data_IF_717346092421
#
_entry.id   IF_717346092421
#
_cell.length_a   1.000
_cell.length_b   1.000
_cell.length_c   1.000
_cell.angle_alpha   90.00
_cell.angle_beta   90.00
_cell.angle_gamma   90.00
#
_symmetry.space_group_name_H-M   'P 1'
#
loop_
_entity.id
_entity.type
_entity.pdbx_description
1 polymer ?
#
# COMPACT_ATOMS: atom_id res chain seq x y z
N UNK A 1 -4.83 -8.23 -21.63
CA UNK A 1 -4.70 -6.77 -21.70
C UNK A 1 -5.03 -6.30 -19.57
N UNK A 2 -6.25 -5.37 -19.80
CA UNK A 2 -6.81 -5.27 -18.32
C UNK A 2 -6.52 -6.34 -17.08
N UNK A 3 -6.25 -7.33 -17.90
CA UNK A 3 -6.06 -9.00 -16.99
C UNK A 3 -4.78 -8.68 -16.53
N UNK A 4 -4.08 -7.84 -16.41
CA UNK A 4 -2.97 -7.95 -15.77
C UNK A 4 -3.30 -7.03 -14.71
N UNK A 5 -4.19 -6.37 -14.17
CA UNK A 5 -4.59 -5.56 -13.04
C UNK A 5 -4.96 -6.33 -12.54
N UNK A 6 -6.21 -7.24 -12.86
CA UNK A 6 -6.92 -7.72 -11.85
C UNK A 6 -6.16 -9.12 -10.86
N UNK A 7 -5.29 -9.63 -12.20
CA UNK A 7 -4.76 -10.91 -11.63
C UNK A 7 -3.83 -10.34 -10.59
N UNK A 8 -2.86 -8.95 -11.04
CA UNK A 8 -2.26 -8.60 -9.72
C UNK A 8 -2.83 -8.44 -8.65
N UNK A 9 -4.13 -7.66 -8.66
CA UNK A 9 -4.95 -7.56 -7.36
C UNK A 9 -5.26 -8.45 -6.74
N UNK A 10 -6.13 -9.75 -7.00
CA UNK A 10 -5.78 -10.96 -6.74
C UNK A 10 -4.91 -11.73 -6.01
N UNK A 11 -3.61 -11.85 -6.53
CA UNK A 11 -2.25 -12.36 -5.76
C UNK A 11 -1.79 -11.24 -4.85
N UNK A 12 -2.08 -9.65 -4.97
CA UNK A 12 -1.46 -9.08 -4.29
C UNK A 12 -2.70 -8.93 -2.60
N UNK A 13 -3.85 -9.23 -3.05
CA UNK A 13 -4.54 -9.75 -2.01
C UNK A 13 -4.64 -10.62 -0.92
N UNK A 14 -4.36 -11.80 -1.31
CA UNK A 14 -4.08 -13.22 -1.27
C UNK A 14 -2.54 -12.64 0.17
N UNK A 15 -1.92 -12.10 -0.22
CA UNK A 15 -0.56 -11.94 0.87
C UNK A 15 -0.93 -11.92 1.97
N UNK A 16 -0.09 -12.74 2.72
CA UNK A 16 0.06 -12.14 4.70
C UNK A 16 0.88 -12.46 4.93
N UNK A 17 1.55 -12.37 5.80
CA UNK A 17 2.82 -11.90 6.89
C UNK A 17 3.65 -13.65 6.78
N UNK A 18 2.94 -14.86 6.33
CA UNK A 18 3.68 -16.34 6.00
C UNK A 18 4.02 -16.52 4.33
N UNK A 19 3.42 -15.11 3.55
CA UNK A 19 3.24 -15.41 2.35
C UNK A 19 4.09 -14.95 1.46
N UNK A 20 5.02 -13.93 2.14
CA UNK A 20 6.04 -12.75 1.57
C UNK A 20 6.67 -12.84 0.67
N UNK A 21 7.72 -14.73 0.89
CA UNK A 21 8.19 -15.03 0.09
C UNK A 21 7.82 -14.84 -1.75
N UNK A 22 6.30 -14.86 -1.63
CA UNK A 22 5.72 -14.81 -2.85
C UNK A 22 5.63 -13.51 -3.74
N UNK A 23 5.91 -12.68 -2.83
CA UNK A 23 6.40 -11.17 -3.79
C UNK A 23 7.18 -11.12 -5.27
N UNK A 24 8.02 -12.12 -5.44
CA UNK A 24 9.33 -12.28 -6.32
C UNK A 24 7.84 -12.91 -7.38
N UNK A 25 6.81 -13.18 -7.58
CA UNK A 25 6.03 -13.38 -8.30
C UNK A 25 5.58 -12.40 -8.94
N UNK A 26 5.28 -11.31 -8.39
CA UNK A 26 4.51 -10.02 -8.67
C UNK A 26 5.32 -9.02 -8.87
N UNK A 27 6.58 -9.00 -8.66
CA UNK A 27 7.72 -7.75 -8.60
C UNK A 27 8.70 -8.38 -9.56
N UNK A 28 9.50 -7.37 -10.05
CA UNK A 28 10.75 -7.72 -10.90
C UNK A 28 11.81 -7.49 -9.57
N UNK A 29 12.79 -7.90 -9.53
CA UNK A 29 14.12 -7.82 -8.43
C UNK A 29 14.71 -6.25 -8.34
N UNK A 30 14.59 -5.86 -9.17
CA UNK A 30 14.96 -4.53 -9.10
C UNK A 30 13.69 -3.41 -8.73
N UNK A 31 12.76 -3.38 -8.47
CA UNK A 31 11.41 -3.24 -8.25
C UNK A 31 11.80 -1.59 -7.80
N UNK A 32 11.05 -0.82 -7.76
CA UNK A 32 10.58 0.27 -7.09
C UNK A 32 9.81 0.82 -6.78
N UNK A 33 9.51 0.93 -5.37
CA UNK A 33 8.37 0.94 -4.91
C UNK A 33 8.22 2.49 -4.11
N UNK A 34 6.95 3.33 -4.10
CA UNK A 34 7.06 4.24 -3.19
C UNK A 34 5.69 4.41 -2.96
N UNK A 35 5.75 5.20 -1.59
CA UNK A 35 4.62 5.31 -1.17
C UNK A 35 4.79 7.22 -0.23
N UNK A 36 3.60 7.99 0.17
CA UNK A 36 4.33 9.21 0.76
C UNK A 36 4.97 8.88 1.72
N UNK A 37 5.34 8.04 2.56
CA UNK A 37 6.69 7.56 3.88
C UNK A 37 7.72 7.03 3.51
N UNK A 38 7.66 6.40 2.18
CA UNK A 38 8.71 5.77 1.81
C UNK A 38 9.08 5.51 0.39
N UNK A 39 10.46 5.31 0.66
CA UNK A 39 11.35 4.57 -1.22
C UNK A 39 11.97 4.00 -1.01
N UNK A 40 11.50 2.24 -1.68
CA UNK A 40 12.08 1.13 -1.23
C UNK A 40 12.48 0.71 -3.03
N UNK A 41 13.87 0.22 -2.72
CA UNK A 41 14.73 -0.13 -3.86
C UNK A 41 14.86 -1.46 -3.83
N UNK A 42 14.67 -2.50 -4.73
CA UNK A 42 15.04 -3.79 -4.83
C UNK A 42 13.82 -4.46 -4.24
N UNK A 43 13.39 -6.24 -4.98
CA UNK A 43 12.98 -6.81 -3.86
C UNK A 43 13.10 -7.23 -2.69
N UNK A 44 14.62 -7.29 -2.40
CA UNK A 44 14.74 -7.69 -0.84
C UNK A 44 14.45 -6.34 0.32
N UNK A 45 14.45 -4.87 -0.16
CA UNK A 45 13.79 -4.26 1.02
C UNK A 45 12.29 -3.79 0.59
N UNK A 46 12.04 -4.55 -0.52
CA UNK A 46 10.32 -4.45 -0.46
C UNK A 46 10.11 -5.82 0.48
N UNK A 47 10.83 -6.74 0.47
CA UNK A 47 10.07 -7.60 1.41
C UNK A 47 10.16 -7.61 2.70
N UNK A 48 11.20 -6.37 3.03
CA UNK A 48 11.58 -5.96 4.61
C UNK A 48 9.90 -5.39 4.84
N UNK A 49 9.82 -3.87 3.75
CA UNK A 49 9.05 -3.20 4.43
C UNK A 49 7.44 -3.75 4.32
N UNK A 50 7.18 -4.62 3.83
CA UNK A 50 5.91 -5.60 4.37
C UNK A 50 6.15 -6.15 4.95
N UNK A 51 7.10 -6.69 5.60
CA UNK A 51 7.18 -8.14 7.07
C UNK A 51 7.02 -6.45 8.31
N UNK A 52 7.46 -5.73 7.97
CA UNK A 52 6.91 -4.73 9.12
C UNK A 52 5.97 -4.45 9.32
N UNK A 53 5.39 -4.35 7.96
CA UNK A 53 3.76 -3.42 7.78
C UNK A 53 3.10 -4.93 8.58
N UNK A 54 3.22 -5.88 8.17
CA UNK A 54 2.22 -6.82 8.29
C UNK A 54 2.66 -7.80 10.33
N UNK A 55 3.60 -7.27 10.43
CA UNK A 55 3.88 -7.39 11.74
C UNK A 55 3.25 -6.50 12.43
N UNK A 56 2.83 -5.29 12.49
CA UNK A 56 2.67 -4.17 13.23
C UNK A 56 1.09 -3.96 13.30
N UNK A 57 0.52 -4.51 12.60
CA UNK A 57 -1.15 -4.76 12.34
C UNK A 57 -1.64 -5.90 12.22
N UNK A 58 -2.89 -6.36 12.45
CA UNK A 58 -3.99 -7.21 12.69
C UNK A 58 -5.15 -7.08 11.96
N UNK A 59 -5.50 -7.92 10.66
CA UNK A 59 -6.34 -8.07 9.90
C UNK A 59 -6.42 -7.11 9.06
N UNK A 60 -5.16 -7.29 8.42
CA UNK A 60 -4.59 -6.25 7.35
C UNK A 60 -5.59 -6.86 5.72
N UNK A 61 -6.71 -5.90 5.51
CA UNK A 61 -7.21 -6.45 3.65
C UNK A 61 -7.17 -5.19 2.92
N UNK A 62 -6.75 -6.03 1.93
CA UNK A 62 -7.26 -4.45 0.59
C UNK A 62 -8.35 -5.36 -0.16
N UNK A 63 -8.94 -4.30 -0.16
CA UNK A 63 -10.46 -4.58 -1.44
C UNK A 63 -10.22 -3.60 -2.52
N UNK A 64 -10.38 -4.09 -3.78
CA UNK A 64 -9.62 -3.55 -4.89
C UNK A 64 -11.08 -3.29 -5.51
N UNK A 65 -11.16 -2.05 -6.05
CA UNK A 65 -12.16 -2.05 -6.69
C UNK A 65 -12.21 -1.01 -7.86
N UNK A 66 -11.28 -0.78 -8.21
CA UNK A 66 -10.98 -0.06 -9.66
C UNK A 66 -9.98 -1.00 -10.18
N UNK A 67 -9.67 -0.48 -11.65
CA UNK A 67 -8.78 -1.11 -12.57
C UNK A 67 -8.56 -0.37 -13.93
N UNK A 68 -7.84 0.66 -13.90
CA UNK A 68 -7.70 1.49 -14.74
C UNK A 68 -6.31 1.18 -15.62
N UNK A 69 -6.49 0.35 -16.65
CA UNK A 69 -4.86 0.85 -17.47
C UNK A 69 -5.21 2.06 -18.53
N UNK A 70 -4.20 2.51 -18.31
CA UNK A 70 -3.68 4.24 -19.09
C UNK A 70 -2.88 3.64 -20.18
N UNK A 71 -2.53 2.51 -20.56
CA UNK A 71 -1.86 2.22 -21.76
C UNK A 71 -1.15 0.99 -21.38
N UNK A 72 -0.38 0.64 -22.49
CA UNK A 72 0.16 -0.62 -22.47
C UNK A 72 1.27 -1.06 -20.96
N UNK A 73 0.91 -1.83 -20.56
CA UNK A 73 2.14 -1.93 -19.49
C UNK A 73 1.74 -0.64 -18.45
N UNK A 74 0.70 -0.17 -18.33
CA UNK A 74 0.62 0.94 -17.16
C UNK A 74 -0.47 0.91 -16.76
N UNK A 75 -0.88 1.12 -15.51
CA UNK A 75 -2.50 2.13 -15.23
C UNK A 75 -2.35 1.88 -13.88
N UNK A 76 -3.54 2.08 -13.19
CA UNK A 76 -4.20 2.37 -11.97
C UNK A 76 -4.93 1.03 -11.37
N UNK A 77 -4.96 1.21 -9.70
CA UNK A 77 -5.78 0.21 -9.18
C UNK A 77 -5.74 0.88 -8.16
N UNK A 78 -7.52 1.14 -7.77
CA UNK A 78 -8.34 1.74 -6.46
C UNK A 78 -8.34 0.46 -5.71
N UNK A 79 -8.08 1.03 -4.30
CA UNK A 79 -8.21 0.27 -3.22
C UNK A 79 -9.06 0.97 -1.97
N UNK A 80 -9.23 0.11 -1.12
CA UNK A 80 -9.24 0.53 -0.15
C UNK A 80 -8.62 -0.67 1.11
N UNK A 81 -7.94 -0.38 1.95
CA UNK A 81 -6.96 -0.85 2.93
C UNK A 81 -7.93 -1.02 4.40
N UNK A 82 -7.55 -1.77 5.17
CA UNK A 82 -8.19 -2.03 6.26
C UNK A 82 -7.79 -2.92 7.59
N UNK A 83 -7.33 -2.63 8.58
CA UNK A 83 -6.25 -3.09 9.61
C UNK A 83 -6.73 -2.90 10.63
N UNK A 84 -6.54 -3.23 11.98
CA UNK A 84 -6.29 -3.07 13.39
C UNK A 84 -5.11 -2.62 13.92
N UNK A 85 -4.92 -1.50 14.63
CA UNK A 85 -3.18 -1.76 15.02
C UNK A 85 -3.80 -1.02 16.87
N UNK A 86 -3.48 -2.19 17.50
CA UNK A 86 -3.66 -2.18 19.14
C UNK A 86 -3.62 -0.68 19.64
N UNK A 87 -2.72 0.00 19.22
CA UNK A 87 -2.27 1.73 19.99
C UNK A 87 -3.45 2.72 19.04
N UNK A 88 -4.03 2.16 17.88
CA UNK A 88 -4.69 3.32 17.58
C UNK A 88 -6.03 2.55 17.24
N UNK A 89 -6.77 3.98 17.16
CA UNK A 89 -8.40 4.08 17.02
C UNK A 89 -8.71 3.34 18.23
N UNK A 90 -8.50 3.36 19.63
CA UNK A 90 -8.56 1.98 20.39
C UNK A 90 -8.66 0.73 20.01
N UNK A 91 -7.77 0.40 19.20
CA UNK A 91 -7.91 -0.98 18.04
C UNK A 91 -8.97 -1.38 17.04
N UNK A 92 -9.77 -0.49 16.86
CA UNK A 92 -10.74 -0.13 15.78
C UNK A 92 -10.43 -0.39 14.78
N UNK A 93 -11.46 -0.96 13.86
CA UNK A 93 -10.90 -0.80 11.92
C UNK A 93 -10.67 0.43 11.86
N UNK A 94 -9.85 0.31 11.00
CA UNK A 94 -9.30 1.34 10.32
C UNK A 94 -8.97 1.32 8.85
N UNK A 95 -10.09 2.40 8.05
CA UNK A 95 -10.01 2.14 6.89
C UNK A 95 -9.16 3.83 5.99
N UNK A 96 -8.46 2.98 5.22
CA UNK A 96 -7.55 3.99 4.43
C UNK A 96 -8.06 3.56 2.75
N UNK A 97 -8.21 5.01 1.88
CA UNK A 97 -8.70 4.97 0.88
C UNK A 97 -6.88 5.04 -0.39
N UNK A 98 -6.86 4.56 -1.39
CA UNK A 98 -5.65 4.71 -1.93
C UNK A 98 -6.11 4.35 -3.20
N UNK A 99 -4.91 4.61 -4.22
CA UNK A 99 -4.52 4.14 -5.53
C UNK A 99 -3.35 3.72 -5.45
N UNK A 100 -2.84 2.46 -6.31
CA UNK A 100 -1.58 2.28 -7.10
C UNK A 100 -1.38 2.62 -8.16
N UNK A 101 -0.57 3.26 -8.78
CA UNK A 101 0.28 3.34 -10.08
C UNK A 101 1.15 2.72 -10.22
N UNK A 102 0.84 1.35 -10.91
CA UNK A 102 1.73 0.20 -11.86
C UNK A 102 2.59 0.05 -12.67
N UNK A 103 3.50 0.61 -13.33
CA UNK A 103 4.31 -0.09 -14.62
C UNK A 103 4.85 -1.44 -14.56
N UNK A 104 4.62 -2.07 -15.87
CA UNK A 104 4.29 -3.87 -15.81
C UNK A 104 5.81 -4.22 -17.22
N UNK A 105 6.12 -5.37 -17.31
CA UNK A 105 5.92 -5.99 -18.43
C UNK A 105 5.77 -7.21 -17.95
N UNK A 106 6.62 -8.37 -17.84
CA UNK A 106 6.07 -9.62 -16.96
C UNK A 106 5.25 -9.54 -15.44
N UNK A 107 6.50 -8.38 -14.91
CA UNK A 107 6.12 -8.21 -13.56
C UNK A 107 5.62 -6.81 -13.53
N UNK A 108 5.55 -6.48 -12.14
CA UNK A 108 5.35 -4.26 -12.17
C UNK A 108 7.30 -4.25 -11.67
N UNK A 109 7.84 -3.36 -12.43
CA UNK A 109 9.31 -2.86 -12.07
C UNK A 109 9.03 -1.67 -11.59
N UNK A 110 7.76 -0.79 -11.40
CA UNK A 110 7.64 0.45 -10.65
C UNK A 110 6.02 0.12 -9.87
N UNK A 111 6.22 0.69 -8.58
CA UNK A 111 4.79 0.77 -7.96
C UNK A 111 4.81 2.02 -6.98
N UNK A 112 3.71 2.49 -7.09
CA UNK A 112 3.77 4.34 -6.49
C UNK A 112 2.20 4.36 -5.80
N UNK A 113 2.25 3.99 -4.67
CA UNK A 113 1.07 4.30 -3.93
C UNK A 113 0.84 5.89 -3.64
N UNK A 114 -0.40 6.30 -3.28
CA UNK A 114 -1.11 7.10 -3.14
C UNK A 114 -2.39 7.39 -2.22
N UNK A 115 -2.46 7.41 -0.91
CA UNK A 115 -2.73 7.54 -0.16
C UNK A 115 -2.56 8.90 1.07
N UNK A 116 -3.72 9.34 2.05
CA UNK A 116 -3.77 10.41 2.92
C UNK A 116 -2.81 9.54 3.74
N UNK A 117 -1.21 9.59 4.37
CA UNK A 117 -0.34 9.50 5.47
C UNK A 117 -1.09 9.46 6.85
N UNK A 118 -1.84 10.78 6.80
CA UNK A 118 -2.17 10.96 8.05
C UNK A 118 -3.30 10.17 8.34
N UNK A 119 -3.94 10.05 7.81
CA UNK A 119 -5.31 9.35 7.78
C UNK A 119 -4.78 7.68 8.17
N UNK A 120 -3.23 7.11 7.38
CA UNK A 120 -3.08 5.73 7.67
C UNK A 120 -2.04 5.83 9.10
N UNK A 121 -1.83 6.40 9.84
CA UNK A 121 -0.91 6.46 10.89
C UNK A 121 -0.70 7.81 12.15
N UNK A 122 -1.05 8.89 11.46
CA UNK A 122 -0.55 9.78 12.76
C UNK A 122 -2.14 10.96 13.03
N UNK A 123 -2.93 10.61 12.22
CA UNK A 123 -4.41 11.29 12.80
C UNK A 123 -5.11 10.29 13.81
N UNK A 124 -4.79 8.79 14.17
CA UNK A 124 -5.04 8.35 14.83
C UNK A 124 -4.66 8.33 16.15
N UNK A 125 -3.30 8.55 16.22
CA UNK A 125 -2.46 9.10 17.35
C UNK A 125 -2.95 10.51 17.88
N UNK A 126 -3.36 10.44 19.71
CA UNK A 126 -4.20 12.14 19.74
C UNK A 126 -3.16 13.04 19.59
N UNK A 127 -1.93 13.09 20.23
CA UNK A 127 -0.98 13.52 20.12
C UNK A 127 -0.34 13.77 18.48
N UNK A 128 0.30 13.11 18.25
CA UNK A 128 0.66 13.72 16.38
C UNK A 128 -0.22 13.46 15.40
N UNK A 129 -1.98 12.95 15.94
CA UNK A 129 -2.87 13.71 14.67
C UNK A 129 -3.59 15.22 15.35
N UNK A 130 -3.18 15.85 16.31
CA UNK A 130 -3.39 17.32 16.48
C UNK A 130 -2.17 18.01 16.21
N UNK A 131 -0.95 17.42 16.00
CA UNK A 131 0.62 17.88 15.31
C UNK A 131 0.14 17.78 14.30
N UNK A 132 -0.55 17.12 12.87
CA UNK A 132 -0.39 17.02 12.27
C UNK A 132 -1.48 18.06 11.23
N UNK A 133 -2.46 17.94 12.28
CA UNK A 133 -3.60 18.76 12.13
C UNK A 133 -3.07 20.49 11.67
N UNK A 134 -2.45 20.69 12.57
CA UNK A 134 -1.96 21.74 13.08
C UNK A 134 -1.10 22.01 12.06
N UNK A 135 -0.29 21.44 11.62
CA UNK A 135 0.65 21.41 10.12
C UNK A 135 0.03 21.89 8.87
N UNK A 136 -1.26 20.97 8.96
CA UNK A 136 -1.99 20.78 7.56
C UNK A 136 -2.86 22.47 7.88
N UNK A 137 -3.39 22.77 8.51
CA UNK A 137 -4.02 24.39 8.57
C UNK A 137 -2.54 25.38 8.43
N UNK A 138 -0.96 25.21 8.79
CA UNK A 138 -0.47 26.28 8.56
C UNK A 138 0.18 26.37 6.97
N UNK A 139 -0.02 24.88 6.47
CA UNK A 139 0.36 25.14 4.88
C UNK A 139 -0.59 25.00 3.90
N UNK A 140 -1.79 24.87 4.56
CA UNK A 140 -2.82 25.52 3.54
C UNK A 140 -3.48 26.65 3.71
#
# INVERSE_FOLDING_TARGET
MSDFLRQFARQFAQLDKNSLQRLGELYTEDVHFTDPLHEVQGIGQLRSYFTELYANVTELRFDFHGFDPTGEGQGYLRWVMSYRHPRLSGGQLIRVDGCSYLLWRDKVYRHRDYFDAGALLYEHLPVLGRAIAWLKRRMG
#
